data_IF_407601930467
#
_entry.id   IF_407601930467
#
_cell.length_a   1.000
_cell.length_b   1.000
_cell.length_c   1.000
_cell.angle_alpha   90.00
_cell.angle_beta   90.00
_cell.angle_gamma   90.00
#
_symmetry.space_group_name_H-M   'P 1'
#
loop_
_entity.id
_entity.type
_entity.pdbx_description
1 polymer ?
#
# COMPACT_ATOMS: atom_id res chain seq x y z
N UNK A 1 3.47 0.06 -15.17
CA UNK A 1 4.03 -1.26 -14.45
C UNK A 1 4.23 -2.18 -15.29
N UNK A 2 3.56 -2.59 -16.86
CA UNK A 2 4.58 -3.73 -17.55
C UNK A 2 6.18 -2.99 -18.40
N UNK A 3 5.46 -1.72 -18.64
CA UNK A 3 6.98 -0.66 -18.56
C UNK A 3 8.41 -1.12 -17.90
N UNK A 4 7.82 -1.20 -16.41
CA UNK A 4 9.01 -1.59 -15.70
C UNK A 4 9.33 -2.98 -15.22
N UNK A 5 8.27 -3.67 -15.32
CA UNK A 5 8.99 -5.13 -15.02
C UNK A 5 9.05 -5.49 -16.18
N UNK A 6 8.90 -5.24 -17.83
CA UNK A 6 9.80 -5.36 -18.73
C UNK A 6 11.36 -4.69 -18.57
N UNK A 7 11.49 -3.45 -18.27
CA UNK A 7 12.50 -3.03 -18.29
C UNK A 7 14.14 -3.62 -17.32
N UNK A 8 13.22 -3.91 -15.98
CA UNK A 8 13.67 -4.67 -14.82
C UNK A 8 14.27 -6.20 -15.91
N UNK A 9 13.44 -6.75 -16.33
CA UNK A 9 13.56 -8.14 -16.77
C UNK A 9 15.04 -8.17 -17.72
N UNK A 10 15.08 -7.47 -18.82
CA UNK A 10 15.53 -7.04 -19.63
C UNK A 10 17.46 -6.02 -18.86
N UNK A 11 17.39 -5.59 -17.42
CA UNK A 11 18.68 -5.21 -17.05
C UNK A 11 19.00 -6.21 -16.41
N UNK A 12 18.24 -7.62 -15.86
CA UNK A 12 18.92 -8.76 -15.65
C UNK A 12 18.68 -9.48 -16.07
N UNK A 13 18.56 -9.49 -17.73
CA UNK A 13 18.84 -10.83 -18.75
C UNK A 13 19.94 -11.45 -18.90
N UNK A 14 20.02 -12.85 -18.80
CA UNK A 14 20.90 -13.31 -18.42
C UNK A 14 21.49 -14.43 -20.22
N UNK A 15 22.60 -14.41 -20.67
CA UNK A 15 22.59 -14.68 -21.76
C UNK A 15 23.25 -16.49 -21.42
N UNK A 16 22.12 -17.30 -21.88
CA UNK A 16 22.00 -18.59 -22.20
C UNK A 16 22.41 -18.79 -23.70
N UNK A 17 24.00 -19.09 -23.94
CA UNK A 17 24.53 -19.79 -25.46
C UNK A 17 24.37 -18.48 -26.25
N UNK A 18 23.19 -19.29 -27.19
CA UNK A 18 22.80 -18.27 -28.17
C UNK A 18 21.56 -17.69 -27.84
N UNK A 19 20.93 -17.59 -26.61
CA UNK A 19 19.26 -17.00 -26.23
C UNK A 19 19.87 -16.27 -25.10
N UNK A 20 18.43 -14.97 -24.68
CA UNK A 20 18.76 -14.14 -23.47
C UNK A 20 17.86 -14.96 -23.05
N UNK A 21 17.97 -15.07 -21.36
CA UNK A 21 16.44 -15.28 -20.34
C UNK A 21 16.08 -14.53 -19.99
N UNK A 22 14.97 -13.56 -20.02
CA UNK A 22 14.92 -12.66 -18.67
C UNK A 22 13.52 -13.17 -18.14
N UNK A 23 13.69 -12.78 -16.93
CA UNK A 23 12.74 -13.04 -15.69
C UNK A 23 11.95 -11.75 -15.38
N UNK A 24 10.58 -11.42 -15.18
CA UNK A 24 9.90 -10.48 -14.90
C UNK A 24 10.13 -10.55 -13.63
N UNK A 25 9.68 -9.76 -12.92
CA UNK A 25 9.85 -9.40 -11.93
C UNK A 25 8.31 -10.09 -10.97
N UNK A 26 8.63 -10.16 -9.46
CA UNK A 26 7.00 -10.13 -9.18
C UNK A 26 6.21 -9.30 -8.52
N UNK A 27 5.75 -8.33 -9.38
CA UNK A 27 4.99 -6.99 -9.38
C UNK A 27 3.28 -7.10 -8.74
N UNK A 28 3.07 -6.17 -8.21
CA UNK A 28 1.80 -5.92 -7.81
C UNK A 28 1.20 -4.79 -7.48
N UNK A 29 -0.13 -4.27 -8.08
CA UNK A 29 -1.30 -3.49 -7.37
C UNK A 29 -1.33 -3.18 -6.68
N UNK A 30 -1.26 -1.76 -6.42
CA UNK A 30 -1.74 -1.61 -4.88
C UNK A 30 -2.58 -0.73 -4.57
N UNK A 31 -4.15 -1.11 -4.60
CA UNK A 31 -5.48 -0.21 -4.56
C UNK A 31 -5.45 0.51 -2.81
N UNK A 32 -5.51 1.69 -2.96
CA UNK A 32 -5.59 2.20 -1.41
C UNK A 32 -6.93 2.35 -1.20
N UNK A 33 -7.79 2.32 -1.96
CA UNK A 33 -9.14 2.37 -1.81
C UNK A 33 -9.77 1.33 -3.04
N UNK A 34 -10.94 0.29 -2.47
CA UNK A 34 -11.52 -0.21 -3.18
C UNK A 34 -12.79 -0.23 -3.34
N UNK A 35 -13.29 -0.83 -4.19
CA UNK A 35 -14.89 -0.92 -4.17
C UNK A 35 -15.35 -2.53 -4.87
N UNK A 36 -16.87 -3.26 -4.73
CA UNK A 36 -16.83 -4.33 -5.47
C UNK A 36 -16.46 -4.48 -6.64
N UNK A 37 -15.76 -3.46 -7.69
CA UNK A 37 -15.41 -3.42 -8.68
C UNK A 37 -13.91 -3.47 -8.80
N UNK A 38 -13.43 -3.22 -7.97
CA UNK A 38 -11.89 -3.47 -8.09
C UNK A 38 -11.52 -5.07 -8.15
N UNK A 39 -10.75 -5.22 -9.19
CA UNK A 39 -10.02 -6.66 -9.30
C UNK A 39 -9.30 -7.44 -8.66
N UNK A 40 -9.39 -8.54 -8.46
CA UNK A 40 -8.17 -8.88 -7.51
C UNK A 40 -6.89 -9.26 -8.56
N UNK A 41 -7.20 -8.98 -9.78
CA UNK A 41 -5.48 -8.98 -10.55
C UNK A 41 -5.95 -8.13 -12.10
N UNK A 42 -4.69 -7.43 -11.98
CA UNK A 42 -4.52 -6.67 -13.33
C UNK A 42 -3.91 -7.47 -14.29
N UNK A 43 -4.99 -7.99 -15.44
CA UNK A 43 -4.72 -8.59 -16.83
C UNK A 43 -4.17 -7.85 -17.87
N UNK A 44 -3.49 -8.62 -18.59
CA UNK A 44 -2.79 -7.82 -19.54
C UNK A 44 -2.24 -8.86 -20.64
N UNK A 45 -3.01 -9.02 -21.95
CA UNK A 45 -2.39 -9.64 -22.80
C UNK A 45 -1.11 -9.49 -23.13
N UNK A 46 -0.10 -9.94 -23.67
CA UNK A 46 1.02 -9.60 -24.34
C UNK A 46 1.05 -10.40 -25.88
N UNK A 47 0.96 -9.37 -26.68
CA UNK A 47 0.62 -10.39 -28.08
C UNK A 47 2.04 -10.47 -29.06
N UNK A 48 2.76 -10.93 -29.45
CA UNK A 48 4.28 -10.81 -30.48
C UNK A 48 4.03 -11.26 -31.22
N UNK A 49 5.25 -10.46 -32.37
CA UNK A 49 4.63 -10.29 -33.63
C UNK A 49 4.64 -11.88 -34.44
N UNK A 50 5.20 -12.91 -33.81
CA UNK A 50 4.82 -14.00 -34.49
C UNK A 50 2.92 -14.88 -34.29
N UNK A 51 2.61 -13.69 -33.58
CA UNK A 51 1.14 -14.69 -32.96
C UNK A 51 1.38 -15.23 -31.79
N UNK A 52 2.53 -15.04 -31.00
CA UNK A 52 2.63 -15.50 -29.76
C UNK A 52 1.45 -14.96 -28.54
N UNK A 53 0.61 -15.13 -27.80
CA UNK A 53 0.08 -14.86 -26.97
C UNK A 53 0.56 -15.11 -25.65
N UNK A 54 0.75 -14.37 -24.58
CA UNK A 54 0.66 -14.73 -23.29
C UNK A 54 -0.10 -13.98 -21.92
N UNK A 55 -0.79 -14.57 -21.35
CA UNK A 55 -1.61 -13.57 -20.41
C UNK A 55 -0.58 -12.93 -19.28
N UNK A 56 -0.24 -12.22 -18.95
CA UNK A 56 0.32 -11.38 -18.02
C UNK A 56 -0.28 -11.00 -16.74
N UNK A 57 -0.31 -11.82 -15.52
CA UNK A 57 -1.53 -11.35 -14.53
C UNK A 57 -0.71 -10.81 -13.56
N UNK A 58 -1.32 -10.17 -12.92
CA UNK A 58 -0.34 -8.93 -11.99
C UNK A 58 -1.49 -9.12 -10.57
N UNK A 59 -1.54 -9.30 -9.63
CA UNK A 59 -1.99 -9.58 -8.36
C UNK A 59 -2.49 -8.10 -7.55
N UNK A 60 -3.67 -7.95 -7.72
CA UNK A 60 -4.31 -6.95 -6.79
C UNK A 60 -4.04 -6.97 -5.44
N UNK A 61 -3.39 -5.75 -4.79
CA UNK A 61 -3.88 -6.13 -2.71
C UNK A 61 -4.17 -4.64 -2.49
N UNK A 62 -5.10 -4.73 -2.18
CA UNK A 62 -6.31 -4.22 -1.66
C UNK A 62 -6.23 -3.63 0.02
N UNK A 63 -5.68 -2.55 0.35
CA UNK A 63 -5.13 -2.35 1.38
C UNK A 63 -6.70 -2.00 2.44
N UNK A 64 -7.35 -1.60 2.07
CA UNK A 64 -8.61 -1.19 2.87
C UNK A 64 -9.07 -2.81 3.20
N UNK A 65 -8.79 -4.09 2.94
CA UNK A 65 -8.86 -5.84 3.11
C UNK A 65 -8.35 -6.08 4.50
N UNK A 66 -7.34 -5.14 4.41
CA UNK A 66 -6.10 -5.49 5.53
C UNK A 66 -6.57 -5.04 6.81
N UNK A 67 -6.99 -5.22 8.23
CA UNK A 67 -6.58 -4.70 9.39
C UNK A 67 -5.54 -4.58 9.92
N UNK A 68 -5.32 -3.79 11.14
CA UNK A 68 -4.26 -3.43 11.56
C UNK A 68 -3.35 -4.87 12.17
N UNK A 69 -3.90 -6.01 12.78
CA UNK A 69 -3.65 -6.89 13.40
C UNK A 69 -2.99 -8.01 12.07
N UNK A 70 -3.67 -7.99 10.98
CA UNK A 70 -3.50 -8.22 9.57
C UNK A 70 -1.92 -7.93 8.97
N UNK A 71 -1.56 -6.74 9.25
CA UNK A 71 -0.77 -5.89 8.85
C UNK A 71 0.97 -6.16 9.66
N UNK A 72 0.39 -6.08 11.22
CA UNK A 72 1.49 -6.54 11.81
C UNK A 72 1.91 -8.10 11.82
N UNK A 73 0.86 -8.89 12.12
CA UNK A 73 1.07 -10.56 11.80
C UNK A 73 1.77 -10.85 10.46
N UNK A 74 2.03 -10.19 9.45
CA UNK A 74 2.54 -10.54 8.31
C UNK A 74 3.46 -9.65 8.28
N UNK A 75 3.90 -8.74 8.88
CA UNK A 75 4.98 -7.78 8.45
C UNK A 75 4.84 -6.57 7.63
N UNK A 76 3.46 -6.54 7.61
CA UNK A 76 3.52 -5.73 6.20
C UNK A 76 3.27 -3.91 6.64
N UNK A 77 4.41 -4.08 7.04
CA UNK A 77 4.52 -2.19 7.97
C UNK A 77 4.36 -1.22 7.33
N UNK A 78 4.78 -1.05 5.85
CA UNK A 78 4.76 -0.43 5.00
C UNK A 78 3.32 0.20 4.64
N UNK A 79 2.20 -0.28 5.01
CA UNK A 79 0.84 -0.63 4.27
C UNK A 79 0.00 0.21 5.74
N UNK A 80 1.12 0.57 7.10
CA UNK A 80 -0.22 1.24 8.37
C UNK A 80 -0.05 2.29 7.75
N UNK A 81 1.03 3.31 7.07
CA UNK A 81 0.22 4.71 6.22
C UNK A 81 -0.87 4.56 5.49
N UNK A 82 -1.00 4.01 5.19
CA UNK A 82 -2.08 3.57 3.70
C UNK A 82 -3.57 3.15 4.97
N UNK A 83 -3.02 2.52 5.87
CA UNK A 83 -4.29 2.28 6.42
C UNK A 83 -5.08 2.95 7.16
N UNK A 84 -5.09 3.97 7.81
CA UNK A 84 -4.93 5.55 8.17
C UNK A 84 -5.98 6.37 7.21
N UNK A 85 -5.60 6.01 6.23
CA UNK A 85 -6.25 6.75 5.26
C UNK A 85 -8.15 6.22 5.15
N UNK A 86 -7.99 4.69 5.77
CA UNK A 86 -9.99 4.71 5.65
C UNK A 86 -10.59 5.63 6.31
N UNK A 87 -9.86 6.51 7.17
CA UNK A 87 -10.25 7.64 8.13
C UNK A 87 -10.85 8.92 7.35
N UNK A 88 -10.32 8.67 6.08
CA UNK A 88 -10.43 9.99 5.44
C UNK A 88 -11.55 10.38 5.12
N UNK A 89 -12.55 9.10 4.56
CA UNK A 89 -14.37 8.82 4.10
C UNK A 89 -14.92 9.16 5.74
N UNK A 90 -14.20 9.47 6.54
CA UNK A 90 -14.98 9.17 8.34
C UNK A 90 -14.95 10.57 8.55
N UNK A 91 -14.25 11.95 7.80
CA UNK A 91 -13.86 12.63 8.55
C UNK A 91 -14.67 13.53 8.92
N UNK A 92 -15.57 14.07 8.32
CA UNK A 92 -17.23 15.03 8.86
C UNK A 92 -17.90 13.98 10.08
N UNK A 93 -18.27 12.74 9.49
CA UNK A 93 -18.48 12.20 10.88
C UNK A 93 -17.58 12.24 12.16
N UNK A 94 -16.34 12.28 12.05
CA UNK A 94 -15.10 12.72 13.50
C UNK A 94 -15.29 13.61 13.67
N UNK A 95 -15.62 15.03 12.75
CA UNK A 95 -16.03 16.39 13.30
C UNK A 95 -17.09 16.29 14.22
N UNK A 96 -18.58 15.53 14.07
CA UNK A 96 -19.33 15.42 14.86
C UNK A 96 -19.54 14.43 16.30
N UNK A 97 -18.72 13.81 15.76
CA UNK A 97 -18.58 12.66 16.69
C UNK A 97 -17.28 12.91 17.33
N UNK A 98 -17.09 13.41 19.04
CA UNK A 98 -15.90 12.81 19.89
C UNK A 98 -15.12 11.64 20.06
N UNK A 99 -15.88 11.37 20.21
CA UNK A 99 -16.24 9.65 20.47
C UNK A 99 -15.04 8.28 19.27
N UNK A 100 -15.91 8.72 17.89
CA UNK A 100 -14.89 8.09 17.15
C UNK A 100 -13.88 8.98 16.81
N UNK A 101 -13.29 10.03 17.29
CA UNK A 101 -12.10 10.67 17.09
C UNK A 101 -11.14 10.48 18.12
N UNK A 102 -11.62 9.62 19.10
CA UNK A 102 -10.84 9.21 20.60
C UNK A 102 -10.41 7.71 20.05
N UNK A 103 -11.64 7.13 19.16
CA UNK A 103 -11.08 5.57 18.39
C UNK A 103 -10.36 5.22 18.19
N UNK A 104 -10.23 6.35 16.69
CA UNK A 104 -9.32 6.71 15.86
C UNK A 104 -7.77 7.20 16.78
N UNK A 105 -7.57 7.92 17.83
CA UNK A 105 -6.48 8.71 18.82
C UNK A 105 -5.75 6.73 19.02
N UNK A 106 -6.71 6.43 20.34
CA UNK A 106 -6.54 4.84 20.52
C UNK A 106 -6.05 4.29 19.55
N UNK A 107 -6.57 4.11 18.23
CA UNK A 107 -5.76 3.16 17.50
C UNK A 107 -4.41 3.15 16.94
N UNK A 108 -4.23 4.59 16.17
CA UNK A 108 -2.93 5.45 16.53
C UNK A 108 -1.56 4.79 17.26
N UNK A 109 -2.13 5.41 18.55
CA UNK A 109 -1.55 4.79 19.68
C UNK A 109 -1.08 3.48 19.87
N UNK A 110 -2.22 2.56 19.32
CA UNK A 110 -1.97 0.82 19.48
C UNK A 110 -0.97 0.78 18.55
N UNK A 111 -1.30 1.51 17.07
CA UNK A 111 -0.33 1.57 16.36
C UNK A 111 1.33 1.74 16.39
N UNK A 112 1.25 3.27 17.39
CA UNK A 112 2.47 3.38 17.60
C UNK A 112 3.58 2.22 18.27
N UNK A 113 2.75 2.10 19.38
CA UNK A 113 3.38 1.22 20.53
C UNK A 113 3.77 -0.04 20.08
N UNK A 114 2.50 -1.17 18.97
CA UNK A 114 3.46 -1.91 18.93
C UNK A 114 4.65 -2.12 18.01
N UNK A 115 4.82 -0.93 16.87
CA UNK A 115 5.44 -0.61 15.99
C UNK A 115 6.80 0.32 16.62
N UNK A 116 7.00 0.43 17.45
CA UNK A 116 8.12 1.10 18.27
C UNK A 116 8.95 -0.60 19.07
N UNK A 117 7.75 -1.25 19.64
CA UNK A 117 8.37 -2.86 19.70
C UNK A 117 9.01 -3.96 18.62
N UNK A 118 8.67 -3.88 17.57
CA UNK A 118 9.10 -4.88 16.67
C UNK A 118 10.09 -4.46 15.71
N UNK A 119 10.37 -2.87 15.78
CA UNK A 119 11.14 -1.96 14.73
C UNK A 119 12.68 -2.04 16.18
N UNK A 120 12.01 -1.91 17.45
CA UNK A 120 13.27 -1.89 18.19
C UNK A 120 13.86 -3.45 18.20
N UNK A 121 13.25 -4.32 18.34
CA UNK A 121 13.48 -5.46 18.10
C UNK A 121 14.51 -5.94 17.07
N UNK A 122 13.96 -5.59 15.93
CA UNK A 122 14.36 -5.84 14.71
C UNK A 122 15.99 -4.93 14.17
N UNK A 123 16.29 -3.72 15.44
CA UNK A 123 17.18 -3.08 15.04
C UNK A 123 17.14 -1.88 14.06
N UNK A 124 15.53 -1.84 13.66
CA UNK A 124 15.19 -1.10 12.53
C UNK A 124 14.81 0.31 12.58
N UNK A 125 15.76 1.09 13.40
CA UNK A 125 15.07 2.30 14.28
C UNK A 125 14.73 3.69 12.92
N UNK A 126 15.50 3.61 12.05
CA UNK A 126 15.29 4.43 10.85
C UNK A 126 13.74 4.17 10.30
N UNK A 127 13.46 3.16 10.21
CA UNK A 127 11.93 2.75 9.73
C UNK A 127 11.01 3.20 10.75
N UNK A 128 11.50 3.19 11.82
CA UNK A 128 10.42 3.81 12.69
C UNK A 128 10.20 5.06 12.45
N UNK A 129 11.19 5.76 12.64
CA UNK A 129 11.04 6.97 12.64
C UNK A 129 10.18 7.76 10.82
N UNK A 130 10.55 6.92 9.69
CA UNK A 130 10.09 7.11 8.25
C UNK A 130 8.68 7.19 8.62
N UNK A 131 7.92 5.63 9.03
CA UNK A 131 6.73 5.36 9.09
C UNK A 131 6.04 6.15 9.94
N UNK A 132 6.70 6.27 11.09
CA UNK A 132 5.50 7.47 11.74
C UNK A 132 5.29 9.03 11.12
N UNK A 133 6.78 8.99 10.93
CA UNK A 133 6.35 10.71 10.15
C UNK A 133 5.94 10.89 8.82
N UNK A 134 5.56 9.67 7.98
CA UNK A 134 4.54 9.50 6.74
C UNK A 134 3.05 9.31 7.64
N UNK A 135 2.85 8.38 8.50
CA UNK A 135 1.36 8.42 9.07
C UNK A 135 0.77 9.70 9.53
N UNK A 136 1.98 10.59 10.51
CA UNK A 136 1.41 11.87 10.87
C UNK A 136 1.23 12.59 9.48
N UNK A 137 1.98 12.90 8.54
CA UNK A 137 1.58 13.69 7.17
C UNK A 137 0.36 13.77 6.65
N UNK A 138 -0.25 11.81 6.64
CA UNK A 138 -1.28 11.42 6.21
C UNK A 138 -2.40 12.03 6.87
N UNK A 139 -2.21 11.85 8.25
CA UNK A 139 -3.03 12.75 9.14
C UNK A 139 -3.57 14.21 9.27
N UNK A 140 -2.42 14.73 9.11
CA UNK A 140 -2.35 15.73 8.94
C UNK A 140 -3.35 16.43 7.95
N UNK A 141 -2.92 15.89 6.64
CA UNK A 141 -3.75 16.03 5.19
C UNK A 141 -4.89 15.44 5.25
N UNK A 142 -5.23 14.56 5.98
CA UNK A 142 -6.99 14.10 6.25
C UNK A 142 -7.42 15.52 7.45
N UNK A 143 -7.34 15.77 7.88
CA UNK A 143 -8.07 16.22 9.15
C UNK A 143 -7.87 18.26 8.69
N UNK A 144 -6.77 18.24 7.60
CA UNK A 144 -6.87 19.62 7.41
C UNK A 144 -8.01 20.02 5.82
N UNK A 145 -8.26 19.35 5.53
CA UNK A 145 -9.01 19.23 3.97
C UNK A 145 -10.50 19.46 4.18
N UNK A 146 -10.53 18.67 5.69
CA UNK A 146 -12.15 19.00 6.56
C UNK A 146 -12.14 20.53 6.86
N UNK A 147 -11.38 20.52 7.74
CA UNK A 147 -11.41 21.98 7.93
C UNK A 147 -11.72 22.91 6.78
N UNK A 148 -11.48 22.76 5.72
CA UNK A 148 -11.90 23.47 4.41
C UNK A 148 -12.91 23.35 3.73
N UNK A 149 -13.84 21.89 3.46
CA UNK A 149 -14.90 21.54 3.29
C UNK A 149 -15.84 22.16 4.35
N UNK A 150 -15.47 22.00 5.65
CA UNK A 150 -17.02 22.86 6.26
C UNK A 150 -16.80 24.52 6.38
N UNK A 151 -16.69 24.99 5.61
CA UNK A 151 -16.37 26.34 5.19
C UNK A 151 -17.09 27.06 4.12
N UNK A 152 -18.07 25.93 3.05
CA UNK A 152 -18.60 26.02 2.10
C UNK A 152 -20.09 26.06 2.40
#
# INVERSE_FOLDING_TARGET
>A
MIEYDFATAVEFARKQGRRYRMEFPRSCVLYLRNSRNTPDFLEVDVVFPDGGCHLYRVPAIKVENYTKDNIFEKSLLMLLPFYIMRYEKRGHEMSENPQLFQELLNEYEVIRSKLEVEITESGRSELFSDLIGLITRISDHIFRNEEKSGKE
#
